data_IF_425751881881
#
_entry.id   IF_425751881881
#
_cell.length_a   1.000
_cell.length_b   1.000
_cell.length_c   1.000
_cell.angle_alpha   90.00
_cell.angle_beta   90.00
_cell.angle_gamma   90.00
#
_symmetry.space_group_name_H-M   'P 1'
#
loop_
_entity.id
_entity.type
_entity.pdbx_description
1 polymer ?
2 non-polymer ?
3 non-polymer ?
4 non-polymer ?
5 non-polymer ?
6 non-polymer ?
7 non-polymer ?
8 water ?
#
# COMPACT_ATOMS: atom_id res chain seq x y z
N UNK A 5 19.69 0.29 -12.79
CA UNK A 5 19.07 -0.96 -13.32
C UNK A 5 17.76 -0.68 -14.06
N UNK A 6 17.06 0.39 -13.70
CA UNK A 6 15.75 0.67 -14.29
C UNK A 6 15.73 2.06 -14.98
N UNK A 7 14.77 2.28 -15.87
CA UNK A 7 14.77 3.56 -16.62
C UNK A 7 14.56 4.79 -15.68
N UNK A 8 13.65 4.71 -14.70
CA UNK A 8 13.35 5.87 -13.88
C UNK A 8 14.28 5.85 -12.72
N UNK A 9 15.11 6.85 -12.65
CA UNK A 9 16.06 7.02 -11.59
C UNK A 9 15.34 7.58 -10.38
N UNK A 10 14.32 8.43 -10.59
CA UNK A 10 13.48 8.89 -9.50
C UNK A 10 12.04 8.60 -9.80
N UNK A 11 11.23 8.37 -8.78
CA UNK A 11 9.81 8.19 -8.93
C UNK A 11 9.18 9.06 -7.89
N UNK A 12 8.30 9.97 -8.28
CA UNK A 12 7.70 10.90 -7.34
C UNK A 12 6.44 10.42 -6.80
N UNK A 13 5.65 9.71 -7.60
CA UNK A 13 4.26 9.44 -7.32
C UNK A 13 4.03 8.03 -7.70
N UNK A 14 3.21 7.37 -6.91
CA UNK A 14 2.93 5.98 -7.06
C UNK A 14 1.47 6.01 -6.81
N UNK A 15 0.65 5.84 -7.83
CA UNK A 15 -0.84 6.11 -7.69
C UNK A 15 -1.61 4.87 -7.96
N UNK A 16 -2.45 4.44 -7.02
CA UNK A 16 -3.15 3.23 -7.13
C UNK A 16 -4.60 3.53 -7.67
N UNK A 17 -5.17 2.59 -8.41
CA UNK A 17 -6.57 2.62 -8.88
C UNK A 17 -7.21 1.28 -8.68
N UNK A 18 -8.45 1.23 -8.19
CA UNK A 18 -9.19 -0.05 -8.12
C UNK A 18 -9.46 -0.68 -9.49
N UNK A 19 -9.50 -1.99 -9.56
CA UNK A 19 -9.47 -2.60 -10.88
C UNK A 19 -10.89 -3.03 -11.35
N UNK A 20 -11.78 -3.25 -10.38
CA UNK A 20 -13.12 -3.74 -10.54
C UNK A 20 -13.96 -3.23 -9.39
N UNK A 21 -14.82 -2.24 -9.65
CA UNK A 21 -15.70 -1.73 -8.61
C UNK A 21 -17.09 -2.30 -8.89
N UNK A 22 -17.81 -2.83 -7.90
CA UNK A 22 -19.07 -3.60 -8.17
C UNK A 22 -20.33 -2.73 -8.29
N UNK A 25 -23.31 -0.76 -14.31
CA UNK A 25 -22.12 0.05 -14.46
C UNK A 25 -20.87 -0.73 -15.00
N UNK A 26 -19.81 0.04 -15.32
CA UNK A 26 -18.55 -0.42 -15.93
C UNK A 26 -17.55 -0.58 -14.77
N UNK A 27 -17.31 -1.81 -14.36
CA UNK A 27 -16.41 -2.08 -13.22
C UNK A 27 -15.01 -1.50 -13.42
N UNK A 28 -14.60 -1.29 -14.67
CA UNK A 28 -13.31 -0.84 -15.06
C UNK A 28 -13.22 0.67 -15.16
N UNK A 29 -14.25 1.39 -14.69
CA UNK A 29 -14.38 2.84 -14.93
C UNK A 29 -13.24 3.59 -14.32
N UNK A 30 -12.92 3.27 -13.08
CA UNK A 30 -11.76 3.88 -12.43
C UNK A 30 -10.45 3.72 -13.21
N UNK A 31 -10.19 2.55 -13.75
CA UNK A 31 -8.97 2.37 -14.57
C UNK A 31 -8.93 3.23 -15.83
N UNK A 32 -10.07 3.25 -16.56
CA UNK A 32 -10.08 3.98 -17.86
C UNK A 32 -9.83 5.46 -17.65
N UNK A 33 -10.37 6.02 -16.57
CA UNK A 33 -10.10 7.44 -16.28
C UNK A 33 -8.66 7.68 -15.87
N UNK A 34 -8.12 6.78 -15.01
CA UNK A 34 -6.73 6.96 -14.49
C UNK A 34 -5.85 6.89 -15.63
N UNK A 35 -6.17 6.02 -16.55
CA UNK A 35 -5.35 5.90 -17.78
C UNK A 35 -5.31 7.11 -18.68
N UNK A 36 -6.35 7.96 -18.58
CA UNK A 36 -6.35 9.24 -19.32
C UNK A 36 -5.62 10.41 -18.70
N UNK A 37 -5.13 10.26 -17.47
CA UNK A 37 -4.50 11.37 -16.78
C UNK A 37 -3.27 11.76 -17.51
N UNK A 38 -2.96 13.05 -17.52
CA UNK A 38 -1.79 13.56 -18.21
C UNK A 38 -1.20 14.72 -17.44
N UNK A 39 0.00 15.11 -17.79
CA UNK A 39 0.65 16.18 -17.08
C UNK A 39 0.79 15.93 -15.58
N UNK A 40 0.82 17.03 -14.85
CA UNK A 40 1.12 16.98 -13.46
C UNK A 40 0.16 16.09 -12.71
N UNK A 41 -1.02 15.83 -13.30
CA UNK A 41 -2.02 14.96 -12.64
C UNK A 41 -1.74 13.47 -12.88
N UNK A 42 -0.80 13.17 -13.76
CA UNK A 42 -0.47 11.77 -14.08
C UNK A 42 0.81 11.31 -13.34
N UNK A 43 0.76 10.08 -12.74
CA UNK A 43 1.84 9.57 -11.82
C UNK A 43 3.07 9.10 -12.56
N UNK A 44 4.24 9.20 -11.95
CA UNK A 44 5.39 8.59 -12.51
C UNK A 44 5.15 7.09 -12.60
N UNK A 45 4.44 6.55 -11.64
CA UNK A 45 4.13 5.15 -11.64
C UNK A 45 2.68 4.96 -11.34
N UNK A 46 2.00 4.24 -12.21
CA UNK A 46 0.58 4.02 -12.01
C UNK A 46 0.45 2.56 -11.75
N UNK A 47 -0.34 2.29 -10.75
CA UNK A 47 -0.52 0.97 -10.19
C UNK A 47 -2.00 0.62 -10.18
N UNK A 48 -2.50 0.00 -11.28
CA UNK A 48 -3.76 -0.71 -11.23
C UNK A 48 -3.69 -1.72 -10.17
N UNK A 49 -4.55 -1.58 -9.18
CA UNK A 49 -4.46 -2.28 -7.94
C UNK A 49 -5.40 -3.41 -7.68
N UNK A 50 -5.00 -4.65 -8.00
CA UNK A 50 -5.78 -5.84 -7.76
C UNK A 50 -5.78 -6.49 -6.37
N UNK A 51 -5.19 -5.82 -5.39
CA UNK A 51 -5.11 -6.27 -4.02
C UNK A 51 -5.93 -5.33 -3.17
N UNK A 52 -5.37 -4.53 -2.28
CA UNK A 52 -6.25 -3.99 -1.26
C UNK A 52 -7.32 -3.00 -1.85
N UNK A 53 -7.08 -2.35 -2.98
CA UNK A 53 -8.04 -1.37 -3.52
C UNK A 53 -9.31 -2.00 -4.10
N UNK A 54 -9.28 -3.30 -4.35
CA UNK A 54 -10.32 -4.03 -5.03
C UNK A 54 -10.87 -5.10 -4.11
N UNK A 55 -12.19 -5.15 -3.97
CA UNK A 55 -12.84 -6.20 -3.18
C UNK A 55 -12.40 -7.57 -3.65
N UNK A 56 -12.21 -8.56 -2.72
CA UNK A 56 -11.71 -9.86 -3.10
C UNK A 56 -12.58 -10.68 -4.06
N UNK A 57 -13.90 -10.66 -3.87
CA UNK A 57 -14.85 -11.27 -4.84
C UNK A 57 -14.71 -10.63 -6.23
N UNK A 58 -14.13 -9.45 -6.35
CA UNK A 58 -13.97 -8.79 -7.66
C UNK A 58 -12.60 -8.97 -8.35
N UNK A 59 -11.70 -9.75 -7.77
CA UNK A 59 -10.32 -9.69 -8.23
C UNK A 59 -10.09 -10.43 -9.49
N UNK A 60 -10.86 -11.47 -9.76
CA UNK A 60 -10.73 -12.09 -11.09
C UNK A 60 -11.23 -11.21 -12.22
N UNK A 61 -12.33 -10.52 -12.02
CA UNK A 61 -12.73 -9.47 -13.04
C UNK A 61 -11.75 -8.30 -13.10
N UNK A 62 -11.18 -7.98 -11.94
CA UNK A 62 -10.11 -7.02 -11.95
C UNK A 62 -8.96 -7.33 -12.85
N UNK A 63 -8.49 -8.55 -12.82
CA UNK A 63 -7.36 -8.88 -13.69
C UNK A 63 -7.74 -8.81 -15.17
N UNK A 64 -8.96 -9.22 -15.52
CA UNK A 64 -9.54 -9.04 -16.88
C UNK A 64 -9.55 -7.54 -17.25
N UNK A 65 -10.10 -6.73 -16.36
CA UNK A 65 -10.10 -5.29 -16.62
C UNK A 65 -8.75 -4.73 -16.80
N UNK A 66 -7.71 -5.27 -16.10
CA UNK A 66 -6.38 -4.72 -16.32
C UNK A 66 -5.96 -5.01 -17.71
N UNK A 67 -6.22 -6.23 -18.21
CA UNK A 67 -5.78 -6.52 -19.56
C UNK A 67 -6.59 -5.59 -20.56
N UNK A 68 -7.90 -5.42 -20.34
CA UNK A 68 -8.77 -4.66 -21.33
C UNK A 68 -8.28 -3.25 -21.44
N UNK A 69 -8.09 -2.61 -20.30
CA UNK A 69 -7.71 -1.20 -20.33
C UNK A 69 -6.36 -0.91 -20.77
N UNK A 70 -5.39 -1.69 -20.30
CA UNK A 70 -4.04 -1.39 -20.72
C UNK A 70 -3.86 -1.70 -22.20
N UNK A 71 -4.49 -2.78 -22.65
CA UNK A 71 -4.50 -3.05 -24.09
C UNK A 71 -5.03 -1.84 -24.90
N UNK A 72 -6.13 -1.30 -24.43
CA UNK A 72 -6.84 -0.20 -25.14
C UNK A 72 -6.17 1.15 -24.98
N UNK A 73 -5.74 1.47 -23.76
CA UNK A 73 -5.17 2.81 -23.46
C UNK A 73 -3.73 2.85 -23.02
N UNK A 74 -3.09 1.69 -22.86
CA UNK A 74 -1.78 1.62 -22.29
C UNK A 74 -0.72 2.31 -23.05
N UNK A 75 -0.72 2.23 -24.39
CA UNK A 75 0.33 2.93 -25.21
C UNK A 75 0.51 4.39 -24.99
N UNK A 76 -0.56 5.06 -24.60
CA UNK A 76 -0.53 6.53 -24.55
C UNK A 76 -0.17 7.04 -23.14
N UNK A 77 -0.23 6.13 -22.17
CA UNK A 77 0.02 6.50 -20.77
C UNK A 77 1.45 7.04 -20.66
N UNK A 78 1.62 8.25 -20.10
CA UNK A 78 2.87 8.96 -20.04
C UNK A 78 3.89 8.44 -18.97
N UNK A 79 3.38 7.84 -17.93
CA UNK A 79 4.21 7.21 -16.89
C UNK A 79 4.38 5.71 -17.12
N UNK A 80 4.81 4.97 -16.09
CA UNK A 80 5.10 3.57 -16.26
C UNK A 80 4.01 2.91 -15.53
N UNK A 81 3.63 1.76 -16.02
CA UNK A 81 2.55 1.01 -15.46
C UNK A 81 3.03 -0.31 -14.71
N UNK A 82 2.67 -0.42 -13.45
CA UNK A 82 3.10 -1.54 -12.60
C UNK A 82 1.93 -1.97 -11.78
N UNK A 83 1.11 -2.88 -12.29
CA UNK A 83 -0.03 -3.29 -11.51
C UNK A 83 0.34 -4.07 -10.23
N UNK A 84 -0.48 -3.95 -9.18
CA UNK A 84 -0.27 -4.66 -7.97
C UNK A 84 -1.11 -5.89 -7.97
N UNK A 85 -0.46 -7.03 -7.76
CA UNK A 85 -1.09 -8.34 -7.66
C UNK A 85 -1.33 -8.74 -6.24
N UNK A 86 -2.13 -9.77 -6.00
CA UNK A 86 -2.25 -10.29 -4.66
C UNK A 86 -0.96 -11.15 -4.28
N UNK A 87 -0.65 -11.20 -3.02
CA UNK A 87 0.51 -11.98 -2.52
C UNK A 87 0.39 -12.03 -1.03
N UNK A 88 0.84 -13.10 -0.40
CA UNK A 88 1.03 -13.03 1.04
C UNK A 88 2.09 -14.07 1.42
N UNK A 89 3.09 -13.60 2.20
CA UNK A 89 4.09 -14.46 2.83
C UNK A 89 3.61 -15.71 3.62
N UNK A 90 2.43 -15.65 4.22
CA UNK A 90 1.80 -16.70 4.93
C UNK A 90 0.59 -17.43 4.22
N UNK A 91 0.34 -17.17 2.97
CA UNK A 91 -0.77 -17.83 2.22
C UNK A 91 -0.33 -18.39 0.88
N UNK A 92 -0.08 -19.69 0.82
CA UNK A 92 0.31 -20.19 -0.46
C UNK A 92 -0.78 -19.98 -1.54
N UNK A 93 -2.05 -19.99 -1.14
CA UNK A 93 -3.14 -19.82 -2.10
C UNK A 93 -3.11 -18.44 -2.70
N UNK A 94 -2.87 -17.46 -1.84
CA UNK A 94 -2.72 -16.06 -2.36
C UNK A 94 -1.55 -15.91 -3.30
N UNK A 95 -0.43 -16.54 -2.99
CA UNK A 95 0.71 -16.45 -3.88
C UNK A 95 0.39 -16.98 -5.29
N UNK A 96 -0.23 -18.15 -5.33
CA UNK A 96 -0.54 -18.86 -6.52
C UNK A 96 -1.56 -18.02 -7.32
N UNK A 97 -2.52 -17.41 -6.63
CA UNK A 97 -3.50 -16.49 -7.26
C UNK A 97 -2.80 -15.36 -7.98
N UNK A 98 -1.86 -14.73 -7.29
CA UNK A 98 -1.16 -13.61 -7.89
C UNK A 98 -0.39 -14.02 -9.07
N UNK A 99 0.26 -15.16 -8.95
CA UNK A 99 1.00 -15.66 -10.05
C UNK A 99 0.05 -15.97 -11.25
N UNK A 100 -1.09 -16.61 -11.02
CA UNK A 100 -2.07 -16.91 -12.12
C UNK A 100 -2.52 -15.64 -12.83
N UNK A 101 -2.83 -14.63 -12.02
CA UNK A 101 -3.17 -13.32 -12.62
C UNK A 101 -2.10 -12.72 -13.39
N UNK A 102 -0.84 -12.85 -12.95
CA UNK A 102 0.25 -12.27 -13.69
C UNK A 102 0.45 -12.96 -14.99
N UNK A 103 0.30 -14.26 -14.96
CA UNK A 103 0.44 -15.02 -16.20
C UNK A 103 -0.63 -14.59 -17.28
N UNK A 104 -1.88 -14.48 -16.85
CA UNK A 104 -2.97 -14.00 -17.74
C UNK A 104 -2.72 -12.62 -18.28
N UNK A 105 -2.23 -11.72 -17.44
CA UNK A 105 -2.16 -10.33 -17.79
C UNK A 105 -1.10 -10.12 -18.81
N UNK A 106 -0.10 -10.99 -18.80
CA UNK A 106 1.04 -10.81 -19.66
C UNK A 106 0.96 -11.72 -20.93
N UNK A 107 -0.14 -12.39 -21.12
CA UNK A 107 -0.32 -13.14 -22.40
C UNK A 107 -0.09 -12.19 -23.60
N UNK A 108 0.98 -12.41 -24.38
CA UNK A 108 1.28 -11.36 -25.35
C UNK A 108 0.18 -11.20 -26.43
N UNK A 109 -0.68 -12.19 -26.59
CA UNK A 109 -1.71 -12.08 -27.55
C UNK A 109 -2.79 -11.16 -27.12
N UNK A 110 -2.83 -10.77 -25.87
CA UNK A 110 -3.85 -9.82 -25.44
C UNK A 110 -3.44 -8.36 -25.50
N UNK A 111 -2.24 -8.04 -25.93
CA UNK A 111 -1.83 -6.66 -26.09
C UNK A 111 -1.58 -5.75 -24.88
N UNK A 112 -1.73 -6.23 -23.64
CA UNK A 112 -1.39 -5.41 -22.47
C UNK A 112 0.10 -5.42 -22.12
N UNK A 113 0.75 -6.58 -22.20
CA UNK A 113 2.11 -6.71 -21.64
C UNK A 113 3.12 -5.77 -22.19
N UNK A 114 2.98 -5.49 -23.46
CA UNK A 114 3.92 -4.56 -24.05
C UNK A 114 3.84 -3.12 -23.44
N UNK A 115 2.78 -2.80 -22.73
CA UNK A 115 2.72 -1.49 -22.02
C UNK A 115 2.92 -1.58 -20.48
N UNK A 116 3.26 -2.78 -19.98
CA UNK A 116 3.47 -3.07 -18.55
C UNK A 116 4.97 -3.17 -18.26
N UNK A 117 5.42 -2.27 -17.40
CA UNK A 117 6.79 -2.32 -16.96
C UNK A 117 7.13 -3.32 -15.85
N UNK A 118 6.17 -3.75 -15.09
CA UNK A 118 6.47 -4.67 -14.01
C UNK A 118 5.31 -4.83 -13.12
N UNK A 119 5.50 -5.53 -11.98
CA UNK A 119 4.42 -5.76 -11.08
C UNK A 119 4.82 -5.37 -9.66
N UNK A 120 3.82 -5.03 -8.85
CA UNK A 120 4.00 -4.70 -7.44
C UNK A 120 3.49 -5.89 -6.63
N UNK A 121 4.31 -6.36 -5.70
CA UNK A 121 4.01 -7.50 -4.87
C UNK A 121 3.91 -7.05 -3.42
N UNK A 122 2.74 -7.18 -2.82
CA UNK A 122 2.56 -6.75 -1.44
C UNK A 122 2.85 -7.89 -0.44
N UNK A 123 2.87 -7.54 0.84
CA UNK A 123 2.87 -8.47 1.94
C UNK A 123 4.04 -9.47 1.91
N UNK A 124 5.16 -9.09 1.32
CA UNK A 124 6.28 -9.94 1.26
C UNK A 124 6.89 -10.13 2.71
N UNK A 125 7.66 -11.17 2.86
CA UNK A 125 8.21 -11.51 4.16
C UNK A 125 9.72 -11.43 4.16
N UNK A 126 10.38 -12.45 4.67
CA UNK A 126 11.85 -12.57 4.61
C UNK A 126 12.33 -12.80 3.23
N UNK A 127 13.63 -12.74 3.05
CA UNK A 127 14.21 -12.74 1.73
C UNK A 127 13.85 -14.01 0.98
N UNK A 128 13.63 -15.11 1.66
CA UNK A 128 13.25 -16.29 0.90
C UNK A 128 11.80 -16.18 0.28
N UNK A 129 10.91 -15.46 0.91
CA UNK A 129 9.62 -15.17 0.31
C UNK A 129 9.78 -14.29 -0.97
N UNK A 130 10.71 -13.31 -0.96
CA UNK A 130 10.96 -12.45 -2.13
C UNK A 130 11.42 -13.27 -3.30
N UNK A 131 12.26 -14.26 -3.04
CA UNK A 131 12.70 -15.18 -4.06
C UNK A 131 11.57 -16.01 -4.73
N UNK A 132 10.59 -16.33 -3.95
CA UNK A 132 9.39 -17.08 -4.47
C UNK A 132 8.64 -16.18 -5.46
N UNK A 133 8.55 -14.90 -5.15
CA UNK A 133 7.92 -13.98 -6.11
C UNK A 133 8.75 -13.82 -7.35
N UNK A 134 10.05 -13.59 -7.17
CA UNK A 134 10.95 -13.59 -8.28
C UNK A 134 10.87 -14.79 -9.18
N UNK A 135 10.82 -15.98 -8.61
CA UNK A 135 10.72 -17.17 -9.43
C UNK A 135 9.44 -17.14 -10.33
N UNK A 136 8.32 -16.74 -9.78
CA UNK A 136 7.10 -16.49 -10.57
C UNK A 136 7.26 -15.50 -11.65
N UNK A 137 7.96 -14.39 -11.38
CA UNK A 137 8.25 -13.53 -12.46
C UNK A 137 9.00 -14.22 -13.60
N UNK A 138 10.07 -14.94 -13.26
CA UNK A 138 10.92 -15.58 -14.21
C UNK A 138 10.11 -16.60 -15.05
N UNK A 139 9.24 -17.32 -14.39
CA UNK A 139 8.40 -18.32 -15.08
C UNK A 139 7.40 -17.66 -16.08
N UNK A 140 6.74 -16.58 -15.65
CA UNK A 140 5.88 -15.77 -16.52
C UNK A 140 6.63 -15.26 -17.73
N UNK A 141 7.85 -14.76 -17.54
CA UNK A 141 8.63 -14.27 -18.62
C UNK A 141 8.89 -15.39 -19.62
N UNK A 142 9.30 -16.55 -19.11
CA UNK A 142 9.64 -17.64 -20.01
C UNK A 142 8.38 -18.25 -20.62
N UNK A 143 7.27 -18.26 -19.92
CA UNK A 143 6.05 -18.84 -20.47
C UNK A 143 5.58 -18.00 -21.68
N UNK A 144 5.80 -16.69 -21.66
CA UNK A 144 5.39 -15.83 -22.75
C UNK A 144 6.45 -15.24 -23.65
N UNK A 145 7.63 -15.79 -23.70
CA UNK A 145 8.73 -15.25 -24.49
C UNK A 145 9.19 -13.83 -24.20
N UNK A 146 8.94 -13.29 -23.01
CA UNK A 146 9.48 -11.97 -22.69
C UNK A 146 10.96 -12.11 -22.39
N UNK A 147 11.68 -11.01 -22.55
CA UNK A 147 13.06 -10.94 -22.12
C UNK A 147 13.19 -11.26 -20.61
N UNK A 148 14.20 -12.03 -20.24
CA UNK A 148 14.40 -12.35 -18.85
C UNK A 148 14.79 -11.06 -18.10
N UNK A 149 14.16 -10.85 -16.95
CA UNK A 149 14.36 -9.62 -16.24
C UNK A 149 13.58 -8.40 -16.76
N UNK A 150 12.77 -8.52 -17.81
CA UNK A 150 12.09 -7.35 -18.35
C UNK A 150 10.94 -6.89 -17.46
N UNK A 151 10.32 -7.77 -16.69
CA UNK A 151 9.34 -7.32 -15.75
C UNK A 151 9.99 -6.90 -14.40
N UNK A 152 9.90 -5.62 -14.08
CA UNK A 152 10.42 -5.12 -12.81
C UNK A 152 9.53 -5.65 -11.71
N UNK A 153 10.15 -5.96 -10.57
CA UNK A 153 9.42 -6.27 -9.38
C UNK A 153 9.57 -5.14 -8.37
N UNK A 154 8.47 -4.78 -7.74
CA UNK A 154 8.47 -3.79 -6.72
C UNK A 154 7.82 -4.46 -5.57
N UNK A 155 8.21 -4.14 -4.33
CA UNK A 155 7.57 -4.76 -3.22
C UNK A 155 7.00 -3.75 -2.29
N UNK A 156 5.97 -4.11 -1.54
CA UNK A 156 5.52 -3.33 -0.44
C UNK A 156 6.08 -3.91 0.89
N UNK A 157 6.73 -3.05 1.66
CA UNK A 157 7.36 -3.44 2.94
C UNK A 157 6.24 -3.20 3.99
N UNK A 158 5.63 -4.28 4.47
CA UNK A 158 4.50 -4.14 5.43
C UNK A 158 4.55 -5.22 6.48
N UNK A 159 5.78 -5.66 6.79
CA UNK A 159 6.02 -6.57 7.87
C UNK A 159 7.39 -6.34 8.45
N UNK A 160 7.54 -6.70 9.69
CA UNK A 160 8.84 -6.66 10.37
C UNK A 160 9.84 -7.47 9.57
N UNK A 161 9.40 -8.63 9.13
CA UNK A 161 10.19 -9.54 8.36
C UNK A 161 10.76 -8.93 7.12
N UNK A 162 9.91 -8.18 6.39
CA UNK A 162 10.37 -7.56 5.18
C UNK A 162 11.34 -6.43 5.45
N UNK A 163 11.11 -5.69 6.52
CA UNK A 163 12.01 -4.59 6.92
C UNK A 163 13.42 -5.16 7.17
N UNK A 164 13.49 -6.28 7.88
CA UNK A 164 14.77 -6.93 8.19
C UNK A 164 15.37 -7.48 6.90
N UNK A 165 14.54 -7.97 5.98
CA UNK A 165 15.04 -8.54 4.74
C UNK A 165 15.80 -7.53 3.86
N UNK A 166 15.48 -6.26 3.96
CA UNK A 166 16.20 -5.28 3.10
C UNK A 166 17.72 -5.21 3.39
N UNK A 167 18.09 -5.57 4.61
CA UNK A 167 19.48 -5.59 5.07
C UNK A 167 20.50 -6.49 4.40
N UNK A 168 19.97 -7.59 3.87
CA UNK A 168 20.70 -8.67 3.22
C UNK A 168 20.49 -8.75 1.68
N UNK A 169 19.92 -7.71 1.09
CA UNK A 169 19.48 -7.76 -0.25
C UNK A 169 20.65 -7.73 -1.21
N UNK A 170 21.68 -6.91 -0.97
CA UNK A 170 22.71 -6.70 -1.99
C UNK A 170 23.42 -7.97 -2.39
N UNK A 171 23.77 -8.71 -1.37
CA UNK A 171 24.34 -10.00 -1.51
C UNK A 171 23.36 -11.15 -1.96
N UNK A 172 22.13 -11.15 -1.50
CA UNK A 172 21.21 -12.15 -1.98
C UNK A 172 20.88 -11.94 -3.45
N UNK A 173 20.71 -10.67 -3.89
CA UNK A 173 20.45 -10.29 -5.28
C UNK A 173 21.44 -10.78 -6.26
N UNK A 174 22.66 -11.00 -5.81
CA UNK A 174 23.66 -11.43 -6.80
C UNK A 174 23.70 -12.96 -6.96
N UNK A 175 22.99 -13.73 -6.15
CA UNK A 175 23.06 -15.16 -6.34
C UNK A 175 22.49 -15.64 -7.68
N UNK A 176 23.05 -16.70 -8.21
CA UNK A 176 22.73 -17.03 -9.60
C UNK A 176 21.41 -17.81 -9.69
N UNK A 177 20.89 -18.27 -8.58
CA UNK A 177 19.65 -18.95 -8.55
C UNK A 177 18.42 -18.05 -8.53
N UNK A 178 18.61 -16.74 -8.57
CA UNK A 178 17.53 -15.82 -8.71
C UNK A 178 17.77 -14.73 -9.74
N UNK A 179 16.69 -13.99 -10.04
CA UNK A 179 16.73 -12.87 -10.96
C UNK A 179 16.36 -11.58 -10.21
N UNK A 180 16.69 -11.50 -8.92
CA UNK A 180 16.26 -10.33 -8.15
C UNK A 180 16.90 -9.00 -8.50
N UNK A 181 17.76 -8.93 -9.52
CA UNK A 181 18.17 -7.68 -10.08
C UNK A 181 16.94 -6.97 -10.70
N UNK A 182 15.85 -7.65 -10.89
CA UNK A 182 14.65 -7.00 -11.39
C UNK A 182 14.01 -6.04 -10.40
N UNK A 183 14.42 -6.08 -9.13
CA UNK A 183 13.84 -5.19 -8.13
C UNK A 183 13.97 -3.72 -8.50
N UNK A 184 12.89 -2.97 -8.28
CA UNK A 184 12.83 -1.62 -8.68
C UNK A 184 12.46 -0.77 -7.47
N UNK A 185 11.20 -0.75 -7.07
CA UNK A 185 10.78 0.02 -5.92
C UNK A 185 10.63 -0.76 -4.62
N UNK A 186 11.02 -0.11 -3.54
CA UNK A 186 10.76 -0.58 -2.19
C UNK A 186 9.76 0.39 -1.59
N UNK A 187 8.52 -0.07 -1.37
CA UNK A 187 7.46 0.88 -0.98
C UNK A 187 6.95 0.61 0.38
N UNK A 188 6.97 1.57 1.28
CA UNK A 188 6.40 1.31 2.54
C UNK A 188 4.86 1.20 2.54
N UNK A 189 4.36 0.29 3.35
CA UNK A 189 2.95 0.06 3.53
C UNK A 189 2.58 0.21 4.98
N UNK A 190 2.52 1.44 5.44
CA UNK A 190 2.31 1.70 6.83
C UNK A 190 1.04 1.14 7.39
N UNK A 191 -0.01 1.08 6.56
CA UNK A 191 -1.26 0.54 7.03
C UNK A 191 -1.12 -0.90 7.53
N UNK A 192 -0.71 -1.83 6.66
CA UNK A 192 -0.55 -3.19 7.07
C UNK A 192 0.67 -3.40 8.04
N UNK A 193 1.70 -2.59 7.92
CA UNK A 193 2.86 -2.74 8.75
C UNK A 193 2.45 -2.49 10.15
N UNK A 194 1.64 -1.47 10.38
CA UNK A 194 1.03 -1.22 11.69
C UNK A 194 0.33 -2.39 12.35
N UNK A 195 -0.37 -3.13 11.55
CA UNK A 195 -1.05 -4.31 12.06
C UNK A 195 -0.05 -5.42 12.27
N UNK A 196 0.91 -5.59 11.36
CA UNK A 196 1.90 -6.66 11.55
C UNK A 196 2.72 -6.44 12.83
N UNK A 197 2.97 -5.18 13.16
CA UNK A 197 3.69 -4.81 14.33
C UNK A 197 2.83 -4.80 15.61
N UNK A 198 1.52 -4.89 15.44
CA UNK A 198 0.48 -4.88 16.48
C UNK A 198 0.50 -3.59 17.20
N UNK A 199 0.72 -2.52 16.48
CA UNK A 199 0.75 -1.23 17.09
C UNK A 199 -0.69 -0.66 17.19
N UNK A 200 -0.82 0.38 17.97
CA UNK A 200 -2.13 1.03 18.10
C UNK A 200 -1.96 2.45 18.58
N UNK A 201 -2.87 3.32 18.14
CA UNK A 201 -2.92 4.71 18.58
C UNK A 201 -4.36 5.05 19.14
N UNK A 202 -4.45 6.01 20.02
CA UNK A 202 -5.78 6.40 20.56
C UNK A 202 -6.78 6.77 19.46
N UNK A 203 -6.38 7.58 18.48
CA UNK A 203 -7.32 7.91 17.40
C UNK A 203 -7.46 6.88 16.31
N UNK A 204 -6.49 5.99 16.12
CA UNK A 204 -6.54 5.15 14.93
C UNK A 204 -5.72 5.73 13.80
N UNK A 205 -5.22 6.97 13.93
CA UNK A 205 -4.21 7.51 13.03
C UNK A 205 -3.02 6.54 13.01
N UNK A 206 -2.37 6.44 11.85
CA UNK A 206 -1.18 5.60 11.71
C UNK A 206 0.01 6.19 12.46
N UNK A 207 0.79 5.38 13.21
CA UNK A 207 2.06 5.92 13.63
C UNK A 207 2.86 6.41 12.41
N UNK A 208 3.78 7.32 12.68
CA UNK A 208 4.63 7.89 11.66
C UNK A 208 5.77 6.93 11.16
N UNK A 209 6.19 6.04 12.04
CA UNK A 209 7.17 4.98 11.77
C UNK A 209 8.40 5.56 11.06
N UNK A 210 8.99 6.61 11.64
CA UNK A 210 10.21 7.16 11.04
C UNK A 210 11.33 6.18 10.85
N UNK A 211 11.48 5.18 11.73
CA UNK A 211 12.56 4.22 11.47
C UNK A 211 12.32 3.35 10.29
N UNK A 212 11.08 2.97 10.06
CA UNK A 212 10.81 2.17 8.93
C UNK A 212 11.25 2.89 7.71
N UNK A 213 10.96 4.19 7.67
CA UNK A 213 11.17 4.94 6.43
C UNK A 213 12.68 5.16 6.23
N UNK A 214 13.37 5.41 7.33
CA UNK A 214 14.79 5.44 7.29
C UNK A 214 15.38 4.15 6.75
N UNK A 215 14.97 3.06 7.33
CA UNK A 215 15.41 1.74 6.89
C UNK A 215 15.11 1.38 5.43
N UNK A 216 14.02 1.88 4.91
CA UNK A 216 13.62 1.55 3.53
C UNK A 216 14.46 2.44 2.56
N UNK A 217 14.58 3.69 2.92
CA UNK A 217 15.51 4.57 2.23
C UNK A 217 16.93 4.04 2.17
N UNK A 218 17.44 3.56 3.32
CA UNK A 218 18.73 2.96 3.36
C UNK A 218 18.81 1.66 2.53
N UNK A 219 17.80 0.78 2.64
CA UNK A 219 17.79 -0.41 1.87
C UNK A 219 17.84 -0.13 0.41
N UNK A 220 17.17 0.95 0.02
CA UNK A 220 17.12 1.29 -1.38
C UNK A 220 18.48 1.77 -1.89
N UNK A 221 19.14 2.63 -1.15
CA UNK A 221 20.41 3.10 -1.61
C UNK A 221 21.51 1.99 -1.56
N UNK A 222 21.41 1.03 -0.64
CA UNK A 222 22.35 -0.02 -0.57
C UNK A 222 22.16 -0.99 -1.69
N UNK A 223 20.94 -1.13 -2.12
CA UNK A 223 20.73 -2.13 -3.15
C UNK A 223 20.46 -1.63 -4.56
N UNK A 224 20.55 -0.33 -4.86
CA UNK A 224 20.16 0.17 -6.21
C UNK A 224 18.66 0.15 -6.55
N UNK A 225 17.78 0.34 -5.56
CA UNK A 225 16.36 0.39 -5.71
C UNK A 225 15.91 1.81 -5.44
N UNK A 226 14.63 2.07 -5.50
CA UNK A 226 14.09 3.40 -5.23
C UNK A 226 13.08 3.33 -4.13
N UNK A 227 13.24 4.15 -3.09
CA UNK A 227 12.34 4.17 -1.97
C UNK A 227 11.11 5.09 -2.13
N UNK A 228 9.95 4.59 -1.70
CA UNK A 228 8.67 5.25 -1.86
C UNK A 228 7.90 5.08 -0.58
N UNK A 229 7.27 6.12 -0.08
CA UNK A 229 6.46 6.00 1.16
C UNK A 229 5.05 5.56 0.86
N UNK A 230 4.33 5.22 1.92
CA UNK A 230 3.00 4.62 1.77
C UNK A 230 1.86 5.66 1.73
N UNK A 231 0.60 5.19 1.66
CA UNK A 231 -0.63 5.97 1.48
C UNK A 231 -0.84 6.97 2.58
N UNK A 232 -1.23 8.19 2.24
CA UNK A 232 -1.53 9.21 3.24
C UNK A 232 -3.03 9.40 3.05
N UNK A 233 -3.84 8.70 3.83
CA UNK A 233 -5.24 8.56 3.39
C UNK A 233 -6.17 9.72 3.83
N UNK A 234 -5.66 10.66 4.58
CA UNK A 234 -6.48 11.81 4.95
C UNK A 234 -6.36 12.83 3.83
N UNK A 235 -7.15 12.61 2.81
CA UNK A 235 -6.99 13.27 1.54
C UNK A 235 -7.15 14.75 1.66
N UNK A 236 -8.05 15.20 2.52
CA UNK A 236 -8.24 16.66 2.74
C UNK A 236 -7.02 17.41 3.35
N UNK A 237 -6.17 16.69 4.10
CA UNK A 237 -5.05 17.27 4.84
C UNK A 237 -3.87 17.43 3.89
N UNK A 238 -3.96 18.45 3.06
CA UNK A 238 -2.99 18.79 2.07
C UNK A 238 -1.73 19.30 2.72
N UNK A 239 -1.89 20.08 3.77
CA UNK A 239 -0.72 20.49 4.53
C UNK A 239 0.07 19.33 5.18
N UNK A 240 -0.64 18.39 5.79
CA UNK A 240 -0.03 17.25 6.41
C UNK A 240 0.74 16.45 5.33
N UNK A 241 0.16 16.33 4.13
CA UNK A 241 0.73 15.54 3.06
C UNK A 241 2.04 16.14 2.66
N UNK A 242 2.04 17.45 2.45
CA UNK A 242 3.26 18.17 2.19
C UNK A 242 4.37 18.03 3.25
N UNK A 243 3.98 18.09 4.52
CA UNK A 243 4.93 17.95 5.60
C UNK A 243 5.52 16.53 5.64
N UNK A 244 4.71 15.51 5.38
CA UNK A 244 5.21 14.14 5.31
C UNK A 244 6.22 13.99 4.17
N UNK A 245 5.88 14.53 3.00
CA UNK A 245 6.77 14.52 1.87
C UNK A 245 8.09 15.21 2.13
N UNK A 246 8.04 16.37 2.75
CA UNK A 246 9.27 17.04 3.19
C UNK A 246 10.10 16.22 4.20
N UNK A 247 9.44 15.62 5.19
CA UNK A 247 10.13 14.77 6.17
C UNK A 247 10.80 13.60 5.41
N UNK A 248 10.03 12.96 4.51
CA UNK A 248 10.55 11.89 3.68
C UNK A 248 11.75 12.25 2.86
N UNK A 249 11.73 13.45 2.27
CA UNK A 249 12.79 13.92 1.41
C UNK A 249 14.08 14.10 2.21
N UNK A 250 13.91 14.44 3.45
CA UNK A 250 15.05 14.55 4.36
C UNK A 250 15.63 13.17 4.74
N UNK A 251 14.91 12.05 4.43
CA UNK A 251 15.44 10.67 4.65
C UNK A 251 15.94 10.05 3.39
N UNK A 252 15.77 10.76 2.28
CA UNK A 252 16.07 10.29 0.95
C UNK A 252 15.00 9.39 0.36
N UNK A 253 13.78 9.54 0.87
CA UNK A 253 12.59 8.87 0.32
C UNK A 253 11.80 9.92 -0.47
N UNK A 254 12.03 9.95 -1.76
CA UNK A 254 11.60 11.06 -2.59
C UNK A 254 10.34 10.75 -3.32
N UNK A 255 9.79 9.56 -3.15
CA UNK A 255 8.52 9.27 -3.74
C UNK A 255 7.49 8.95 -2.72
N UNK A 256 6.23 9.11 -3.09
CA UNK A 256 5.18 8.78 -2.14
C UNK A 256 3.98 8.24 -2.84
N UNK A 257 3.18 7.46 -2.14
CA UNK A 257 1.97 6.90 -2.69
C UNK A 257 0.94 8.06 -2.81
N UNK A 258 0.14 8.01 -3.85
CA UNK A 258 -0.93 9.06 -4.03
C UNK A 258 -2.20 8.30 -4.26
N UNK A 259 -3.29 8.77 -3.65
CA UNK A 259 -4.58 8.13 -3.77
C UNK A 259 -5.63 8.91 -4.61
N UNK A 260 -5.33 10.14 -5.01
CA UNK A 260 -6.22 10.90 -5.88
C UNK A 260 -5.42 11.68 -6.85
N UNK A 261 -6.06 12.20 -7.92
CA UNK A 261 -5.21 12.96 -8.82
C UNK A 261 -4.70 14.28 -8.25
N UNK A 262 -5.37 14.81 -7.24
CA UNK A 262 -4.87 15.98 -6.57
C UNK A 262 -3.63 15.66 -5.74
N UNK A 263 -3.65 14.52 -5.06
CA UNK A 263 -2.41 14.10 -4.39
C UNK A 263 -1.27 13.93 -5.38
N UNK A 264 -1.59 13.44 -6.57
CA UNK A 264 -0.61 13.21 -7.59
C UNK A 264 0.02 14.52 -7.97
N UNK A 265 -0.82 15.55 -8.09
CA UNK A 265 -0.29 16.88 -8.45
C UNK A 265 0.61 17.38 -7.35
N UNK A 266 0.12 17.28 -6.13
CA UNK A 266 0.92 17.72 -4.96
C UNK A 266 2.24 16.99 -4.83
N UNK A 267 2.19 15.69 -5.03
CA UNK A 267 3.41 14.85 -4.89
C UNK A 267 4.32 15.03 -6.08
N UNK A 268 3.75 15.37 -7.24
CA UNK A 268 4.60 15.60 -8.43
C UNK A 268 5.35 16.90 -8.30
N UNK A 269 4.78 17.80 -7.50
CA UNK A 269 5.33 19.15 -7.39
C UNK A 269 6.26 19.28 -6.19
N UNK A 270 5.96 18.58 -5.09
CA UNK A 270 6.71 18.74 -3.86
C UNK A 270 8.22 18.64 -3.92
N UNK A 271 8.80 17.64 -4.63
CA UNK A 271 10.27 17.53 -4.59
C UNK A 271 11.08 18.42 -5.60
N UNK A 272 10.34 19.08 -6.46
CA UNK A 272 10.87 20.10 -7.35
C UNK A 272 11.20 21.41 -6.61
N UNK A 273 12.29 22.07 -7.00
CA UNK A 273 12.66 23.31 -6.31
C UNK A 273 11.57 24.40 -6.43
N UNK A 274 11.43 25.24 -5.42
CA UNK A 274 10.35 26.24 -5.47
C UNK A 274 10.54 27.26 -6.63
N UNK A 275 9.48 27.96 -7.02
CA UNK A 275 9.65 28.90 -8.18
C UNK A 275 10.36 30.15 -7.72
N UNK A 276 10.06 30.59 -6.50
CA UNK A 276 10.80 31.72 -5.93
C UNK A 276 11.42 31.36 -4.58
N UNK A 277 12.49 32.07 -4.24
CA UNK A 277 13.10 32.03 -2.90
C UNK A 277 12.25 32.49 -1.73
N UNK A 278 12.74 32.17 -0.51
CA UNK A 278 12.10 32.52 0.77
C UNK A 278 13.09 32.55 1.92
N UNK A 279 12.90 33.47 2.87
CA UNK A 279 13.75 33.64 4.05
C UNK A 279 12.95 33.11 5.19
N UNK A 280 13.57 32.34 6.09
CA UNK A 280 12.90 31.84 7.30
C UNK A 280 13.54 32.50 8.51
N UNK A 281 12.76 32.70 9.57
CA UNK A 281 13.27 33.25 10.82
C UNK A 281 12.86 32.46 12.06
N UNK A 282 13.73 32.39 13.08
CA UNK A 282 13.28 32.11 14.48
C UNK A 282 12.24 33.13 15.00
N UNK A 324 -16.95 33.91 13.46
CA UNK A 324 -16.81 33.19 12.18
C UNK A 324 -15.68 33.80 11.28
N UNK A 325 -15.61 33.35 10.02
CA UNK A 325 -14.81 33.94 8.90
C UNK A 325 -15.37 33.47 7.55
N UNK A 326 -15.85 32.22 7.48
CA UNK A 326 -16.87 31.80 6.51
C UNK A 326 -18.07 31.25 7.33
N UNK A 327 -18.70 30.15 6.89
CA UNK A 327 -20.10 29.78 7.33
C UNK A 327 -20.38 28.30 7.75
N UNK A 328 -20.63 27.39 6.78
CA UNK A 328 -20.51 25.92 6.99
C UNK A 328 -19.13 25.45 6.48
N UNK A 329 -18.26 26.40 6.17
CA UNK A 329 -16.82 26.15 5.97
C UNK A 329 -16.08 26.00 7.33
N UNK A 330 -16.83 26.00 8.45
CA UNK A 330 -16.27 25.63 9.76
C UNK A 330 -15.98 24.11 9.87
N UNK A 331 -16.18 23.34 8.79
CA UNK A 331 -15.51 22.04 8.60
C UNK A 331 -13.97 22.10 8.64
N UNK A 332 -13.40 23.30 8.69
CA UNK A 332 -12.07 23.50 9.24
C UNK A 332 -11.93 22.80 10.62
N UNK A 333 -13.02 22.67 11.34
CA UNK A 333 -13.06 22.00 12.66
C UNK A 333 -13.02 20.46 12.58
N UNK A 334 -13.61 19.92 11.53
CA UNK A 334 -13.43 18.52 11.24
C UNK A 334 -11.94 18.28 10.98
N UNK A 335 -11.32 19.16 10.22
CA UNK A 335 -9.88 19.10 10.00
C UNK A 335 -9.10 19.20 11.29
N UNK A 336 -9.57 20.04 12.21
CA UNK A 336 -8.86 20.29 13.47
C UNK A 336 -9.14 19.32 14.62
N UNK A 337 -10.12 18.48 14.46
CA UNK A 337 -10.48 17.58 15.53
C UNK A 337 -10.09 16.14 15.20
N UNK A 338 -10.06 15.34 16.24
CA UNK A 338 -10.00 13.92 16.06
C UNK A 338 -10.70 13.32 17.24
N UNK A 339 -11.22 12.11 17.05
CA UNK A 339 -11.99 11.40 18.05
C UNK A 339 -11.31 10.10 18.56
N UNK A 340 -11.22 9.95 19.87
CA UNK A 340 -10.72 8.77 20.52
C UNK A 340 -11.90 7.92 20.93
N UNK A 341 -12.16 6.79 20.23
CA UNK A 341 -13.28 5.94 20.65
C UNK A 341 -13.15 5.11 21.95
N UNK A 342 -14.30 4.78 22.51
CA UNK A 342 -14.40 3.98 23.68
C UNK A 342 -14.51 2.54 23.22
N UNK A 343 -14.41 1.64 24.17
CA UNK A 343 -14.68 0.22 23.98
C UNK A 343 -16.06 0.05 23.34
N UNK A 344 -17.07 0.72 23.88
CA UNK A 344 -18.44 0.61 23.35
C UNK A 344 -18.49 0.99 21.88
N UNK A 345 -17.99 2.18 21.57
CA UNK A 345 -17.85 2.56 20.15
C UNK A 345 -17.20 1.47 19.31
N UNK A 346 -16.02 1.03 19.71
CA UNK A 346 -15.28 0.06 18.86
C UNK A 346 -16.13 -1.21 18.69
N UNK A 347 -16.71 -1.69 19.78
CA UNK A 347 -17.52 -2.90 19.64
C UNK A 347 -18.79 -2.64 18.79
N UNK A 348 -19.52 -1.53 19.03
CA UNK A 348 -20.59 -1.06 18.08
C UNK A 348 -20.12 -1.25 16.67
N UNK A 349 -18.99 -0.60 16.39
CA UNK A 349 -18.50 -0.48 15.02
C UNK A 349 -18.22 -1.78 14.42
N UNK A 350 -17.57 -2.65 15.20
CA UNK A 350 -17.20 -3.93 14.69
C UNK A 350 -18.42 -4.80 14.39
N UNK A 351 -19.35 -4.86 15.34
CA UNK A 351 -20.64 -5.55 15.17
C UNK A 351 -21.36 -5.15 13.90
N UNK A 352 -21.39 -3.84 13.65
CA UNK A 352 -21.91 -3.28 12.41
C UNK A 352 -21.11 -3.85 11.24
N UNK A 353 -19.81 -3.54 11.17
CA UNK A 353 -19.00 -4.02 10.05
C UNK A 353 -19.13 -5.54 9.79
N UNK A 354 -19.18 -6.32 10.85
CA UNK A 354 -19.32 -7.80 10.72
C UNK A 354 -20.66 -8.20 10.11
N UNK A 355 -21.74 -7.56 10.55
CA UNK A 355 -23.08 -7.70 9.92
C UNK A 355 -23.12 -7.22 8.46
N UNK A 356 -22.47 -6.09 8.18
CA UNK A 356 -22.37 -5.60 6.80
C UNK A 356 -21.57 -6.59 5.93
N UNK A 357 -20.52 -7.16 6.50
CA UNK A 357 -19.93 -8.37 5.95
C UNK A 357 -20.94 -9.53 6.09
N UNK A 387 -15.00 2.86 7.80
CA UNK A 387 -14.51 1.52 8.17
C UNK A 387 -14.39 0.60 6.98
N UNK A 388 -13.16 0.36 6.53
CA UNK A 388 -12.91 -0.70 5.55
C UNK A 388 -12.28 -1.88 6.31
N UNK A 389 -11.82 -2.92 5.60
CA UNK A 389 -11.22 -4.09 6.26
C UNK A 389 -10.01 -3.68 7.14
N UNK A 390 -9.16 -2.77 6.65
CA UNK A 390 -8.00 -2.31 7.44
C UNK A 390 -8.40 -1.60 8.74
N UNK A 391 -9.49 -0.85 8.75
CA UNK A 391 -9.98 -0.21 9.99
C UNK A 391 -10.42 -1.28 10.97
N UNK A 392 -11.18 -2.24 10.47
CA UNK A 392 -11.63 -3.38 11.24
C UNK A 392 -10.41 -4.10 11.86
N UNK A 393 -9.38 -4.37 11.06
CA UNK A 393 -8.18 -5.03 11.59
C UNK A 393 -7.50 -4.17 12.64
N UNK A 394 -7.39 -2.87 12.40
CA UNK A 394 -6.80 -2.01 13.39
C UNK A 394 -7.56 -2.13 14.72
N UNK A 395 -8.89 -2.13 14.66
CA UNK A 395 -9.66 -2.25 15.89
C UNK A 395 -9.41 -3.59 16.54
N UNK A 396 -9.15 -4.62 15.72
CA UNK A 396 -9.02 -5.94 16.25
C UNK A 396 -7.88 -6.03 17.19
N UNK A 397 -6.87 -5.17 17.01
CA UNK A 397 -5.74 -5.19 17.97
C UNK A 397 -6.16 -5.00 19.43
N UNK A 398 -6.66 -3.82 19.80
CA UNK A 398 -7.08 -3.69 21.22
C UNK A 398 -8.17 -4.68 21.67
N UNK A 399 -9.06 -5.02 20.78
CA UNK A 399 -10.10 -6.01 21.13
C UNK A 399 -9.46 -7.38 21.33
N UNK A 400 -8.55 -7.80 20.45
CA UNK A 400 -7.84 -9.11 20.63
C UNK A 400 -7.12 -9.15 21.94
N UNK A 401 -6.57 -8.00 22.29
CA UNK A 401 -5.90 -7.85 23.53
C UNK A 401 -6.91 -7.94 24.67
N UNK A 402 -8.01 -7.21 24.56
CA UNK A 402 -9.04 -7.32 25.64
C UNK A 402 -9.46 -8.78 25.85
N UNK A 403 -9.66 -9.50 24.75
CA UNK A 403 -10.11 -10.91 24.79
C UNK A 403 -9.08 -11.89 25.31
N UNK A 404 -7.79 -11.58 25.13
CA UNK A 404 -6.70 -12.43 25.66
C UNK A 404 -6.69 -12.23 27.14
N UNK A 405 -6.91 -10.99 27.55
CA UNK A 405 -6.93 -10.69 28.96
C UNK A 405 -8.10 -11.43 29.61
N UNK A 406 -9.28 -11.30 29.03
CA UNK A 406 -10.50 -11.91 29.59
C UNK A 406 -10.37 -13.44 29.67
N UNK A 407 -9.94 -14.10 28.61
CA UNK A 407 -9.72 -15.53 28.68
C UNK A 407 -8.71 -15.95 29.73
N UNK A 408 -7.70 -15.13 30.03
CA UNK A 408 -6.62 -15.60 30.91
C UNK A 408 -6.56 -15.01 32.28
N UNK A 409 -7.33 -13.98 32.49
CA UNK A 409 -7.39 -13.39 33.80
C UNK A 409 -8.84 -13.39 34.41
N UNK A 410 -9.35 -14.58 34.80
CA UNK A 410 -10.64 -14.66 35.55
C UNK A 410 -10.62 -13.77 36.79
N UNK A 411 -9.47 -13.65 37.46
CA UNK A 411 -9.34 -12.69 38.54
C UNK A 411 -9.59 -11.25 38.20
N UNK A 412 -9.81 -10.92 36.93
CA UNK A 412 -10.00 -9.53 36.54
C UNK A 412 -11.38 -9.24 36.00
N UNK A 413 -12.24 -10.25 35.93
CA UNK A 413 -13.58 -10.09 35.34
C UNK A 413 -14.46 -9.08 36.05
N UNK A 414 -14.29 -8.96 37.36
CA UNK A 414 -15.10 -8.05 38.15
C UNK A 414 -14.72 -6.59 37.89
N UNK A 415 -13.43 -6.28 37.95
CA UNK A 415 -12.98 -4.93 37.62
C UNK A 415 -13.29 -4.62 36.15
N UNK A 416 -13.29 -5.62 35.29
CA UNK A 416 -13.57 -5.33 33.88
C UNK A 416 -15.03 -5.01 33.64
N UNK A 417 -15.91 -5.82 34.22
CA UNK A 417 -17.36 -5.56 34.10
C UNK A 417 -17.72 -4.22 34.71
N UNK A 418 -17.15 -3.94 35.87
CA UNK A 418 -17.33 -2.67 36.47
C UNK A 418 -16.78 -1.55 35.60
N UNK A 419 -15.69 -1.84 34.87
CA UNK A 419 -15.06 -0.82 34.01
C UNK A 419 -15.93 -0.47 32.80
N UNK A 420 -16.48 -1.48 32.14
CA UNK A 420 -17.23 -1.30 30.90
C UNK A 420 -18.74 -1.61 31.02
N UNK A 421 -19.18 -2.14 32.17
CA UNK A 421 -20.51 -2.80 32.29
C UNK A 421 -20.54 -4.14 31.54
N UNK A 422 -21.34 -5.12 32.01
CA UNK A 422 -21.30 -6.48 31.41
C UNK A 422 -21.92 -6.52 30.04
N UNK A 423 -22.83 -5.58 29.75
CA UNK A 423 -23.36 -5.49 28.39
C UNK A 423 -22.18 -5.59 27.42
N UNK A 424 -21.27 -4.63 27.57
CA UNK A 424 -20.15 -4.46 26.67
C UNK A 424 -19.20 -5.67 26.73
N UNK A 425 -18.75 -6.05 27.91
CA UNK A 425 -17.80 -7.14 28.04
C UNK A 425 -18.20 -8.29 27.17
N UNK A 426 -19.33 -8.94 27.48
CA UNK A 426 -19.77 -10.13 26.73
C UNK A 426 -19.94 -9.90 25.22
N UNK A 427 -20.27 -8.67 24.83
CA UNK A 427 -20.32 -8.25 23.41
C UNK A 427 -18.89 -8.20 22.77
N UNK A 428 -17.96 -7.62 23.52
CA UNK A 428 -16.53 -7.57 23.14
C UNK A 428 -15.99 -8.97 22.93
N UNK A 429 -16.44 -9.93 23.74
CA UNK A 429 -16.03 -11.32 23.53
C UNK A 429 -16.68 -12.01 22.34
N UNK A 430 -17.83 -11.52 21.87
CA UNK A 430 -18.48 -12.10 20.68
C UNK A 430 -17.87 -11.57 19.36
N UNK A 431 -17.45 -10.31 19.40
CA UNK A 431 -16.74 -9.69 18.30
C UNK A 431 -15.48 -10.51 17.87
N UNK A 432 -15.11 -10.54 16.58
CA UNK A 432 -13.81 -11.09 16.16
C UNK A 432 -13.85 -12.25 15.18
X LIG B 1 22.37 -13.82 -11.88
X LIG B 1 21.22 -14.01 -12.33
X LIG B 1 22.47 -13.00 -10.93
X LIG B 1 23.56 -14.58 -12.47
X LIG C 1 -0.87 -0.38 2.61
X LIG C 1 -0.16 -0.96 3.46
X LIG C 1 -1.66 -1.07 1.55
X LIG C 1 -2.61 -0.50 0.87
X LIG C 1 -1.44 -2.29 1.37
X LIG D 1 1.76 -12.59 10.39
X LIG D 1 1.16 -12.92 11.41
X LIG D 1 3.24 -12.58 10.39
X LIG D 1 3.86 -12.05 9.49
X LIG D 1 3.93 -13.00 11.36
X LIG E 1 -3.91 -7.74 4.04
X LIG E 1 -3.43 -8.84 3.71
X LIG E 1 -3.62 -6.49 3.28
X LIG E 1 -4.23 -5.45 3.69
X LIG E 1 -2.80 -6.41 2.33
X LIG F 1 5.22 -10.68 11.25
X LIG G 1 -1.41 -5.09 1.97
X LIG H 1 4.89 -14.95 8.84
X LIG I 1 -23.51 0.88 22.14
X LIG J 1 20.67 -12.82 -9.28
X LIG K 1 17.38 6.62 -0.50
X LIG L 1 19.59 -15.76 -12.46
X LIG M 1 3.27 -20.07 3.77
X LIG N 1 18.48 -1.38 12.08
X LIG O 1 15.80 6.13 -3.24
X LIG P 1 8.20 -14.74 5.88
X LIG Q 1 -4.27 -16.94 34.57
#
# INVERSE_FOLDING_TARGET
MTERRHDREFVRTFFTSPTAVEGEDDSAKMLRRAAGLRGMQAPDVWVPDNEDATAPSMRDEGAENIVEVISEQGAEFPGEIHPRMVWHRDSPETRYQGFQHMLDITDPERGAVEHIHGFVIPEVGGIDDWKKADEFFTIVEHEHGLDEGSLAMSVIIESGEAELAMGDLRDEMGKPTNNLERLFLLVDGEVDYTKDMRAMTPTGELPAWPELRHNTSRGASAAGCVAVDGPYDDIRDVEGYRERMTDNQAKGMLGIWSLTPGQVVEANTSPLPPKTGSWLLDADGEEVELASEDGVEAYDGDRLSLEATDGGYELRVGGDARELTADELREELLGLTSYVPSMDDIVDSMEEFEAAKEAGRGAIAMTQSATLRIGGTEIDIEKDRMWDEATYQAAMTPISLFQDVYENRPDQHEELEERYGAGVVERAMEVGL
ACT C O OXT CH3
GLV C1 O1 C2 O2 O3
GLV C1 O1 C2 O2 O3
GLV C1 O1 C2 O2 O3
PB PB
PB PB
PB PB
PB PB
K K
K K
K K
CL CL
CL CL
CL CL
CL CL
NA NA
#
